data_IF_550820004928
#
_entry.id   IF_550820004928
#
_cell.length_a   1.000
_cell.length_b   1.000
_cell.length_c   1.000
_cell.angle_alpha   90.00
_cell.angle_beta   90.00
_cell.angle_gamma   90.00
#
_symmetry.space_group_name_H-M   'P 1'
#
loop_
_entity.id
_entity.type
_entity.pdbx_description
1 polymer ?
#
# COMPACT_ATOMS: atom_id res chain seq x y z
N UNK A 1 -2.57 13.86 -7.43
CA UNK A 1 -3.11 14.08 -6.45
C UNK A 1 -4.54 14.90 -5.90
N UNK A 2 -5.36 13.73 -5.09
CA UNK A 2 -6.14 14.36 -5.07
C UNK A 2 -6.60 15.23 -4.25
N UNK A 3 -7.86 16.59 -4.24
CA UNK A 3 -8.18 17.79 -3.23
C UNK A 3 -9.11 17.55 -2.40
N UNK A 4 -9.00 16.77 -1.19
CA UNK A 4 -9.26 15.91 -0.06
C UNK A 4 -8.65 16.48 1.02
N UNK A 5 -9.81 16.86 2.21
CA UNK A 5 -9.03 16.91 3.29
C UNK A 5 -7.90 15.33 3.64
N UNK A 6 -7.02 15.88 4.87
CA UNK A 6 -5.70 14.82 5.02
C UNK A 6 -6.76 13.56 5.95
N UNK A 7 -7.67 13.84 6.91
CA UNK A 7 -8.14 12.59 7.20
C UNK A 7 -8.96 11.55 6.44
N UNK A 8 -9.78 12.48 5.35
CA UNK A 8 -10.03 11.80 4.54
C UNK A 8 -9.58 10.99 3.43
N UNK A 9 -8.27 11.27 3.01
CA UNK A 9 -7.64 10.96 2.93
C UNK A 9 -6.74 9.48 3.06
N UNK A 10 -5.79 9.36 4.56
CA UNK A 10 -6.00 8.62 5.27
C UNK A 10 -6.91 7.45 5.30
N UNK A 11 -8.37 7.73 5.07
CA UNK A 11 -9.43 6.79 5.24
C UNK A 11 -9.62 6.31 4.06
N UNK A 12 -9.16 7.22 3.25
CA UNK A 12 -8.78 6.21 1.37
C UNK A 12 -7.85 5.75 1.61
N UNK A 13 -7.01 5.88 2.23
CA UNK A 13 -5.30 4.82 1.85
C UNK A 13 -5.57 3.79 2.78
N UNK A 14 -6.38 3.42 4.03
CA UNK A 14 -6.20 2.70 4.80
C UNK A 14 -7.35 1.43 3.24
N UNK A 15 -8.68 1.58 3.45
CA UNK A 15 -9.30 1.42 2.10
C UNK A 15 -8.72 0.33 0.94
N UNK A 16 -7.67 1.24 0.28
CA UNK A 16 -7.39 1.02 -0.90
C UNK A 16 -6.17 -0.38 -0.43
N UNK A 17 -5.19 -0.07 1.23
CA UNK A 17 -4.50 -1.25 1.83
C UNK A 17 -5.47 -2.66 1.64
N UNK A 18 -6.65 -2.66 2.22
CA UNK A 18 -7.68 -3.44 2.48
C UNK A 18 -7.90 -4.10 0.63
N UNK A 19 -7.89 -2.96 -0.18
CA UNK A 19 -8.55 -3.65 -1.76
C UNK A 19 -7.49 -4.46 -2.42
N UNK A 20 -6.05 -4.02 -2.04
CA UNK A 20 -4.73 -4.57 -2.73
C UNK A 20 -4.62 -5.87 -2.11
N UNK A 21 -4.81 -5.95 -0.39
CA UNK A 21 -4.29 -7.36 -0.04
C UNK A 21 -5.07 -8.34 -0.40
N UNK A 22 -6.97 -7.82 -0.51
CA UNK A 22 -7.67 -8.94 -0.80
C UNK A 22 -8.12 -8.91 -2.26
N UNK A 23 -7.27 -8.64 -3.31
CA UNK A 23 -6.95 -8.13 -4.68
C UNK A 23 -5.94 -9.48 -4.79
N UNK A 24 -4.83 -8.96 -4.10
CA UNK A 24 -3.64 -10.37 -4.34
C UNK A 24 -3.76 -11.80 -3.95
N UNK A 25 -4.75 -11.80 -2.61
CA UNK A 25 -4.90 -12.88 -2.36
C UNK A 25 -6.58 -13.67 -3.49
N UNK A 26 -6.60 -13.09 -3.73
CA UNK A 26 -8.02 -13.60 -5.30
C UNK A 26 -7.13 -13.63 -6.09
N UNK A 27 -5.98 -13.13 -6.87
CA UNK A 27 -4.97 -13.50 -7.99
C UNK A 27 -4.19 -14.99 -7.56
N UNK A 28 -3.97 -15.01 -6.06
CA UNK A 28 -3.15 -16.17 -5.85
C UNK A 28 -4.59 -17.43 -6.08
N UNK A 29 -5.70 -16.88 -5.76
CA UNK A 29 -7.21 -18.22 -5.75
C UNK A 29 -7.21 -18.49 -7.63
N UNK A 30 -7.11 -17.73 -8.34
CA UNK A 30 -7.53 -17.20 -9.85
C UNK A 30 -6.24 -18.54 -10.00
N UNK A 31 -5.18 -18.22 -9.84
CA UNK A 31 -4.03 -19.12 -10.59
C UNK A 31 -3.99 -20.66 -10.01
N UNK A 32 -4.99 -20.70 -8.93
CA UNK A 32 -4.74 -21.84 -8.20
C UNK A 32 -5.86 -22.73 -9.04
N UNK A 33 -7.02 -21.97 -9.16
CA UNK A 33 -7.97 -22.20 -10.18
C UNK A 33 -7.33 -22.35 -12.11
N UNK A 34 -6.30 -22.10 -11.55
CA UNK A 34 -5.61 -21.98 -13.05
C UNK A 34 -6.39 -21.44 -14.27
N UNK A 35 -7.19 -20.23 -13.65
CA UNK A 35 -7.41 -18.84 -14.30
C UNK A 35 -6.88 -17.83 -14.36
N UNK A 36 -5.39 -17.91 -14.93
CA UNK A 36 -4.49 -16.74 -15.30
C UNK A 36 -5.16 -15.38 -16.08
N UNK A 37 -5.90 -15.63 -16.91
CA UNK A 37 -6.66 -14.29 -17.52
C UNK A 37 -7.72 -13.63 -16.75
N UNK A 38 -8.32 -13.87 -15.67
CA UNK A 38 -8.46 -13.77 -14.19
C UNK A 38 -8.23 -12.83 -13.25
N UNK A 39 -7.07 -13.46 -13.33
CA UNK A 39 -5.79 -13.13 -12.14
C UNK A 39 -5.03 -12.06 -12.73
N UNK A 40 -4.77 -11.95 -14.12
CA UNK A 40 -4.21 -10.25 -14.51
C UNK A 40 -5.26 -9.55 -14.70
N UNK A 41 -6.96 -9.81 -14.79
CA UNK A 41 -7.33 -8.84 -15.11
C UNK A 41 -7.53 -7.65 -13.21
N UNK A 42 -7.53 -9.01 -12.38
CA UNK A 42 -7.25 -8.02 -10.85
C UNK A 42 -5.71 -7.94 -11.05
N UNK A 43 -5.02 -8.12 -11.53
CA UNK A 43 -3.68 -7.74 -11.07
C UNK A 43 -3.17 -5.85 -11.92
N UNK A 44 -4.43 -5.78 -12.92
CA UNK A 44 -4.03 -4.83 -14.04
C UNK A 44 -5.14 -3.62 -13.07
N UNK A 45 -6.66 -3.99 -12.29
CA UNK A 45 -6.94 -3.01 -11.48
C UNK A 45 -5.69 -2.63 -9.93
N UNK A 46 -5.74 -3.33 -9.44
CA UNK A 46 -4.86 -3.37 -8.60
C UNK A 46 -3.61 -2.49 -8.93
N UNK A 47 -3.06 -2.42 -9.84
CA UNK A 47 -1.53 -1.71 -10.49
C UNK A 47 -2.26 -0.52 -10.84
N UNK A 48 -3.95 -0.05 -11.31
CA UNK A 48 -4.03 1.30 -11.19
C UNK A 48 -4.21 2.43 -9.95
N UNK A 49 -4.94 0.85 -9.33
CA UNK A 49 -4.80 1.75 -7.45
C UNK A 49 -3.80 2.39 -6.63
N UNK A 50 -2.47 1.28 -7.09
CA UNK A 50 -1.44 1.09 -6.20
C UNK A 50 -0.68 2.17 -6.88
N UNK A 51 -1.15 3.18 -8.11
CA UNK A 51 -0.06 3.99 -8.82
C UNK A 51 -0.84 5.53 -8.20
N UNK A 52 -1.66 5.36 -7.98
CA UNK A 52 -2.57 7.05 -7.32
C UNK A 52 -2.12 6.58 -5.70
N UNK A 53 -2.08 5.47 -5.40
CA UNK A 53 -2.26 5.41 -3.69
C UNK A 53 -0.51 5.72 -3.43
N UNK A 54 0.32 5.23 -4.03
CA UNK A 54 1.79 5.76 -3.62
C UNK A 54 2.12 7.45 -4.14
N UNK A 55 1.16 7.73 -5.29
CA UNK A 55 1.14 9.26 -6.02
C UNK A 55 0.73 9.82 -4.51
N UNK A 56 -0.50 9.83 -3.84
CA UNK A 56 -0.69 10.37 -2.55
C UNK A 56 -0.07 10.00 -1.32
N UNK A 57 0.82 9.22 -1.03
CA UNK A 57 1.48 8.99 0.06
C UNK A 57 2.53 9.86 -0.11
N UNK A 58 3.53 9.53 -1.10
CA UNK A 58 4.86 10.44 -1.27
C UNK A 58 4.47 11.87 -1.84
N UNK A 59 3.20 12.40 -2.20
CA UNK A 59 3.09 13.28 -1.96
C UNK A 59 2.31 14.14 -1.27
N UNK A 60 1.50 13.80 -0.47
CA UNK A 60 1.05 14.72 0.77
C UNK A 60 1.26 14.06 1.99
N UNK A 61 1.40 12.56 2.39
CA UNK A 61 1.82 12.49 3.37
C UNK A 61 3.20 12.97 4.01
N UNK A 62 4.26 12.55 2.84
CA UNK A 62 5.73 12.90 3.30
C UNK A 62 5.77 14.40 3.80
N UNK A 63 4.50 15.23 3.15
CA UNK A 63 4.73 16.41 3.05
C UNK A 63 3.93 16.88 4.77
N UNK A 64 3.30 16.50 4.77
CA UNK A 64 3.04 16.67 6.24
C UNK A 64 3.40 15.68 7.84
N UNK A 65 4.02 15.09 7.66
CA UNK A 65 5.65 14.56 7.89
C UNK A 65 6.69 14.96 8.57
N UNK A 66 7.01 15.76 7.24
CA UNK A 66 8.04 16.43 7.09
C UNK A 66 8.20 17.80 7.80
N UNK A 67 6.32 18.51 8.14
CA UNK A 67 6.42 19.59 8.97
C UNK A 67 6.76 19.63 10.57
N UNK A 68 6.43 17.86 10.95
CA UNK A 68 6.00 17.89 12.38
C UNK A 68 6.98 16.63 12.90
N UNK A 69 7.01 15.93 12.13
CA UNK A 69 8.43 14.97 12.66
C UNK A 69 9.90 15.24 12.52
N UNK A 70 10.57 14.38 13.65
CA UNK A 70 11.82 14.89 13.92
C UNK A 70 12.59 14.11 12.83
N UNK A 71 14.06 13.82 12.87
CA UNK A 71 15.03 13.65 11.74
C UNK A 71 15.04 12.00 11.90
N UNK A 72 14.90 11.50 13.19
CA UNK A 72 14.77 10.15 12.80
C UNK A 72 13.12 9.10 12.93
N UNK A 73 12.04 9.81 12.90
CA UNK A 73 10.91 9.80 12.70
C UNK A 73 10.85 9.71 10.94
N UNK A 74 11.04 10.84 10.05
CA UNK A 74 11.69 10.75 8.85
C UNK A 74 12.50 9.53 8.25
N UNK A 75 13.68 9.23 9.06
CA UNK A 75 14.44 8.34 8.57
C UNK A 75 13.52 6.69 7.97
N UNK A 76 12.79 6.60 9.54
CA UNK A 76 11.85 5.34 9.38
C UNK A 76 10.76 5.53 8.55
N UNK A 77 10.00 6.47 8.45
CA UNK A 77 9.14 6.93 6.96
C UNK A 77 9.60 6.57 5.63
N UNK A 78 10.85 7.35 5.67
CA UNK A 78 11.50 6.58 4.14
C UNK A 78 11.95 5.73 4.00
N UNK A 79 12.30 5.04 5.05
CA UNK A 79 12.47 3.42 4.96
C UNK A 79 11.48 2.55 4.60
N UNK A 80 10.29 2.96 5.59
CA UNK A 80 8.46 2.06 5.09
C UNK A 80 8.25 2.37 3.37
N UNK A 81 8.67 3.53 2.69
CA UNK A 81 7.93 4.19 1.71
C UNK A 81 9.08 3.85 0.85
N UNK A 82 10.37 3.48 1.34
CA UNK A 82 10.76 2.72 -0.26
C UNK A 82 10.92 1.33 -0.44
N UNK A 83 9.97 0.93 0.64
CA UNK A 83 9.41 -0.62 -0.12
C UNK A 83 8.52 -0.27 -1.36
N UNK A 84 7.87 0.92 -1.53
CA UNK A 84 7.07 0.96 -3.05
C UNK A 84 7.25 0.88 -3.98
N UNK A 85 9.01 0.88 -4.33
CA UNK A 85 9.74 0.51 -5.12
C UNK A 85 9.35 -1.05 -5.93
N UNK A 86 9.92 -1.61 -4.75
CA UNK A 86 9.57 -3.01 -5.15
C UNK A 86 8.52 -3.54 -5.34
N UNK A 87 7.36 -3.02 -4.42
CA UNK A 87 6.03 -3.40 -4.50
C UNK A 87 5.76 -3.45 -5.83
N UNK A 88 5.85 -1.42 -6.65
CA UNK A 88 5.63 -0.91 -8.00
C UNK A 88 5.79 -2.22 -8.79
N UNK A 89 7.58 -2.65 -9.03
CA UNK A 89 7.93 -2.86 -10.32
C UNK A 89 7.84 -4.46 -10.27
N UNK A 90 7.09 -5.18 -9.03
CA UNK A 90 7.18 -6.66 -8.85
C UNK A 90 5.52 -6.00 -9.66
N UNK A 91 4.35 -5.91 -9.33
CA UNK A 91 3.15 -5.98 -9.79
C UNK A 91 2.82 -5.53 -11.48
N UNK A 92 4.08 -4.25 -11.84
CA UNK A 92 4.36 -3.46 -13.00
C UNK A 92 4.84 -5.24 -14.21
N UNK A 93 5.60 -5.63 -13.53
CA UNK A 93 6.23 -6.98 -14.09
C UNK A 93 4.95 -7.77 -14.33
N UNK A 94 4.36 -8.15 -13.22
CA UNK A 94 3.16 -9.36 -13.90
C UNK A 94 2.32 -9.00 -15.01
N UNK A 95 1.79 -7.29 -14.98
CA UNK A 95 1.19 -7.00 -15.61
C UNK A 95 1.82 -6.72 -16.94
N UNK A 96 3.07 -5.97 -17.17
CA UNK A 96 3.51 -6.02 -18.35
C UNK A 96 3.82 -7.51 -19.47
N UNK A 97 4.38 -8.32 -19.11
CA UNK A 97 4.45 -9.63 -19.19
C UNK A 97 3.61 -10.42 -19.25
N UNK A 98 2.53 -10.11 -18.92
CA UNK A 98 0.99 -11.11 -18.25
C UNK A 98 1.07 -12.47 -18.42
N UNK A 99 2.35 -12.52 -16.76
CA UNK A 99 2.90 -13.78 -16.29
C UNK A 99 3.04 -13.44 -14.95
N UNK A 100 2.45 -14.37 -14.03
CA UNK A 100 2.94 -14.46 -12.74
C UNK A 100 3.67 -15.53 -12.32
N UNK A 101 5.11 -15.39 -11.71
CA UNK A 101 5.50 -16.58 -11.07
C UNK A 101 4.62 -16.55 -9.40
N UNK A 102 4.38 -18.04 -8.89
CA UNK A 102 3.52 -17.75 -7.70
C UNK A 102 4.57 -17.43 -6.63
N UNK A 103 5.90 -17.60 -6.97
CA UNK A 103 6.70 -17.29 -5.44
C UNK A 103 6.49 -15.78 -5.51
N UNK A 104 7.02 -14.87 -6.99
CA UNK A 104 7.10 -13.85 -6.21
C UNK A 104 5.97 -13.52 -5.86
N UNK A 105 4.72 -13.96 -6.57
CA UNK A 105 3.52 -13.16 -5.84
C UNK A 105 3.31 -13.68 -4.18
N UNK A 106 3.71 -14.71 -3.90
CA UNK A 106 4.04 -14.85 -2.21
C UNK A 106 4.63 -13.86 -1.75
N UNK A 107 6.09 -14.00 -2.45
CA UNK A 107 6.65 -12.52 -1.64
C UNK A 107 6.13 -11.41 -1.61
N UNK A 108 5.85 -10.52 -2.67
CA UNK A 108 4.84 -9.55 -3.11
C UNK A 108 3.72 -9.40 -1.60
N UNK A 109 3.10 -10.52 -1.59
CA UNK A 109 1.87 -10.45 -0.86
C UNK A 109 2.05 -10.49 0.40
N UNK A 110 3.84 -10.93 1.55
CA UNK A 110 4.30 -11.11 2.11
C UNK A 110 4.79 -9.10 2.38
N UNK A 111 5.62 -8.63 1.28
CA UNK A 111 6.04 -7.37 1.10
C UNK A 111 4.98 -6.34 1.75
N UNK A 112 3.79 -6.10 0.88
CA UNK A 112 2.56 -5.84 1.20
C UNK A 112 1.64 -5.85 2.33
N UNK A 113 1.74 -6.60 2.81
CA UNK A 113 1.18 -6.73 4.28
C UNK A 113 2.31 -6.08 5.36
N UNK A 114 3.48 -6.18 5.29
CA UNK A 114 4.36 -5.75 6.33
C UNK A 114 4.91 -4.25 6.03
N UNK A 115 4.83 -3.76 4.88
CA UNK A 115 4.55 -2.05 3.93
C UNK A 115 3.49 -1.72 5.19
N UNK A 116 2.05 -2.39 4.42
CA UNK A 116 1.06 -1.69 5.11
C UNK A 116 0.81 -1.66 6.66
N UNK A 117 1.44 -3.01 7.22
CA UNK A 117 1.76 -3.06 9.04
C UNK A 117 2.36 -1.49 9.66
N UNK A 118 3.16 -1.65 8.84
CA UNK A 118 4.27 -0.60 9.18
C UNK A 118 3.87 1.16 8.88
N UNK A 119 2.67 0.83 7.78
CA UNK A 119 2.69 2.52 7.47
C UNK A 119 1.47 2.59 8.43
N UNK A 120 0.29 2.08 8.93
CA UNK A 120 -0.39 1.57 9.94
C UNK A 120 0.41 2.25 10.73
N UNK A 121 1.14 1.51 11.36
CA UNK A 121 1.76 1.52 13.20
C UNK A 121 2.75 2.79 13.73
N UNK A 122 3.12 3.64 12.32
CA UNK A 122 4.15 4.56 12.41
C UNK A 122 3.73 5.89 11.56
N UNK A 123 3.64 5.69 9.96
CA UNK A 123 3.39 6.88 9.46
C UNK A 123 1.92 6.99 9.36
N UNK A 124 1.28 6.76 9.69
CA UNK A 124 -0.42 7.24 10.30
C UNK A 124 -0.37 8.04 11.41
N UNK A 125 0.15 7.15 12.42
CA UNK A 125 0.42 7.59 14.00
C UNK A 125 1.29 9.11 14.16
N UNK A 126 2.05 9.27 12.83
CA UNK A 126 3.13 10.84 12.90
C UNK A 126 1.65 12.05 12.37
N UNK A 127 1.26 11.75 11.46
CA UNK A 127 0.14 12.66 10.99
C UNK A 127 -1.24 12.80 11.49
N UNK A 128 -1.74 11.28 12.63
CA UNK A 128 -2.91 11.49 12.69
C UNK A 128 -3.31 12.49 13.94
N UNK A 129 -3.92 13.29 13.94
CA UNK A 129 -4.24 14.17 15.50
C UNK A 129 -4.34 13.72 16.75
N UNK A 130 -3.58 13.26 17.34
CA UNK A 130 -3.50 12.80 18.60
C UNK A 130 -4.78 12.51 19.44
N UNK A 131 -5.92 11.64 19.10
CA UNK A 131 -6.92 11.38 19.77
C UNK A 131 -6.47 10.29 21.27
N UNK A 132 -6.74 11.42 21.98
CA UNK A 132 -6.24 10.75 23.57
C UNK A 132 -6.18 9.06 24.02
N UNK A 133 -5.23 9.31 24.55
CA UNK A 133 -4.90 7.68 25.07
C UNK A 133 -5.91 6.66 25.85
N UNK A 134 -7.09 7.09 25.48
CA UNK A 134 -8.09 5.84 26.06
C UNK A 134 -8.59 5.15 24.80
N UNK A 135 -7.26 4.43 23.92
CA UNK A 135 -7.74 3.26 22.71
C UNK A 135 -8.30 2.59 22.95
N UNK A 136 -9.58 2.20 22.28
CA UNK A 136 -10.77 1.22 21.97
C UNK A 136 -11.05 1.11 20.30
N UNK A 137 -10.08 0.89 19.15
CA UNK A 137 -11.28 0.36 18.27
C UNK A 137 -11.24 -1.07 18.54
N UNK A 138 -12.04 -1.72 18.80
CA UNK A 138 -12.61 -3.38 19.12
C UNK A 138 -13.49 -3.27 17.71
#
# INVERSE_FOLDING_TARGET
MRKIDLKELIEILIKEHELILKGLKEVENKINENKLEEALKILEEIFQILKIHILDEESTLMKEIYKKANQEEISQVVEIFSMHRKIYYTIESFVSKKKIKKEALKEIMSIVEDHTKKEHEKVYSLISPSNNPNGLYV
#
